data_IF_330624961440
#
_entry.id   IF_330624961440
#
_cell.length_a   1.000
_cell.length_b   1.000
_cell.length_c   1.000
_cell.angle_alpha   90.00
_cell.angle_beta   90.00
_cell.angle_gamma   90.00
#
_symmetry.space_group_name_H-M   'P 1'
#
loop_
_entity.id
_entity.type
_entity.pdbx_description
1 polymer ?
#
# COMPACT_ATOMS: atom_id res chain seq x y z
N UNK A 1 1.16 19.88 -20.26
CA UNK A 1 0.62 19.10 -19.18
C UNK A 1 1.40 17.73 -18.94
N UNK A 2 2.04 17.75 -17.60
CA UNK A 2 2.58 16.89 -18.14
C UNK A 2 1.71 14.81 -18.25
N UNK A 3 1.68 14.03 -18.77
CA UNK A 3 0.78 12.95 -18.47
C UNK A 3 0.12 13.01 -17.17
N UNK A 4 1.24 11.97 -16.53
CA UNK A 4 0.48 12.27 -15.05
C UNK A 4 -0.36 13.17 -14.47
N UNK A 5 -0.20 14.76 -14.35
CA UNK A 5 -1.12 15.76 -14.08
C UNK A 5 -2.37 15.30 -14.65
N UNK A 6 -2.17 15.26 -16.12
CA UNK A 6 -3.61 14.78 -16.50
C UNK A 6 -4.43 13.77 -16.41
N UNK A 7 -3.79 13.01 -16.15
CA UNK A 7 -4.01 11.60 -15.57
C UNK A 7 -4.86 12.05 -14.01
N UNK A 8 -3.96 12.21 -13.21
CA UNK A 8 -4.82 12.86 -12.17
C UNK A 8 -5.80 13.58 -11.82
N UNK A 9 -5.85 14.89 -12.65
CA UNK A 9 -6.98 15.91 -13.24
C UNK A 9 -8.30 14.88 -13.44
N UNK A 10 -7.82 13.81 -14.22
CA UNK A 10 -9.31 13.26 -14.60
C UNK A 10 -10.11 12.22 -13.27
N UNK A 11 -8.95 12.19 -12.59
CA UNK A 11 -9.92 11.31 -11.14
C UNK A 11 -9.97 12.02 -10.31
N UNK A 12 -9.83 13.02 -10.32
CA UNK A 12 -9.93 14.47 -9.01
C UNK A 12 -11.21 14.00 -8.59
N UNK A 13 -12.44 14.08 -9.87
CA UNK A 13 -13.91 14.00 -9.69
C UNK A 13 -14.12 12.81 -8.92
N UNK A 14 -13.57 12.26 -8.86
CA UNK A 14 -14.15 10.12 -8.77
C UNK A 14 -14.06 9.89 -7.20
N UNK A 15 -14.68 8.85 -6.71
CA UNK A 15 -14.80 8.74 -5.76
C UNK A 15 -13.56 7.52 -5.29
N UNK A 16 -12.62 7.17 -4.08
CA UNK A 16 -12.07 6.90 -3.50
C UNK A 16 -12.30 5.46 -3.51
N UNK A 17 -13.44 4.96 -3.66
CA UNK A 17 -13.99 3.54 -3.75
C UNK A 17 -15.12 3.20 -4.63
N UNK A 18 -14.92 2.17 -4.88
CA UNK A 18 -16.40 1.76 -6.07
C UNK A 18 -16.28 0.14 -5.85
N UNK A 19 -17.84 -0.07 -6.52
CA UNK A 19 -17.60 -2.08 -6.27
C UNK A 19 -18.52 -2.36 -5.08
N UNK A 20 -18.62 -1.43 -4.53
CA UNK A 20 -18.92 -2.14 -2.85
C UNK A 20 -17.96 -2.08 -1.55
N UNK A 21 -16.98 -1.09 -1.85
CA UNK A 21 -15.97 -0.87 -0.79
C UNK A 21 -14.09 -1.06 -1.42
N UNK A 22 -14.32 -1.31 -2.48
CA UNK A 22 -13.13 -1.47 -3.22
C UNK A 22 -12.17 -0.94 -3.70
N UNK A 23 -10.97 0.01 -3.00
CA UNK A 23 -10.17 1.44 -3.07
C UNK A 23 -10.12 1.51 -4.69
N UNK A 24 -10.25 2.76 -5.21
CA UNK A 24 -9.86 3.29 -6.27
C UNK A 24 -7.96 3.14 -6.45
N UNK A 25 -7.84 2.67 -7.61
CA UNK A 25 -6.43 2.65 -7.37
C UNK A 25 -5.66 3.26 -8.62
N UNK A 26 -6.62 4.44 -9.51
CA UNK A 26 -6.43 5.41 -11.04
C UNK A 26 -5.43 5.90 -10.52
N UNK A 27 -4.66 6.77 -9.54
CA UNK A 27 -4.38 7.58 -9.08
C UNK A 27 -2.72 6.92 -9.29
N UNK A 28 -2.54 5.78 -8.38
CA UNK A 28 -0.96 4.54 -7.90
C UNK A 28 -1.24 4.38 -9.65
N UNK A 29 -1.98 3.71 -9.74
CA UNK A 29 -1.54 2.80 -11.45
C UNK A 29 -0.75 3.56 -12.54
N UNK A 30 -1.01 4.89 -12.51
CA UNK A 30 -0.96 5.97 -13.33
C UNK A 30 0.14 6.62 -13.30
N UNK A 31 0.74 6.66 -11.87
CA UNK A 31 1.54 7.10 -11.36
C UNK A 31 3.24 6.15 -11.40
N UNK A 32 2.42 4.75 -11.18
CA UNK A 32 3.36 3.46 -11.02
C UNK A 32 3.64 3.46 -12.44
N UNK A 33 3.19 3.72 -13.69
CA UNK A 33 2.75 3.50 -15.29
C UNK A 33 4.27 4.37 -15.60
N UNK A 34 4.27 5.42 -15.26
CA UNK A 34 5.07 6.81 -15.46
C UNK A 34 6.59 6.28 -14.57
N UNK A 35 6.38 5.54 -13.93
CA UNK A 35 7.43 4.76 -13.08
C UNK A 35 8.22 3.72 -13.67
N UNK A 36 7.58 3.24 -14.24
CA UNK A 36 7.89 1.85 -15.30
C UNK A 36 8.36 2.55 -16.33
N UNK A 37 8.48 3.91 -16.77
CA UNK A 37 8.59 4.83 -18.29
C UNK A 37 7.56 4.45 -19.53
N UNK A 38 6.41 3.95 -18.86
CA UNK A 38 5.39 4.12 -19.89
C UNK A 38 4.33 4.50 -19.53
N UNK A 39 4.66 5.73 -19.82
CA UNK A 39 3.95 7.25 -19.79
C UNK A 39 3.17 6.79 -20.86
N UNK A 40 3.40 6.22 -22.04
CA UNK A 40 2.53 6.50 -23.31
C UNK A 40 1.43 5.26 -23.42
N UNK A 41 1.51 4.40 -21.99
CA UNK A 41 0.67 3.71 -21.79
C UNK A 41 -0.69 4.07 -20.95
N UNK A 42 -0.54 5.58 -20.26
CA UNK A 42 -1.17 5.96 -19.36
C UNK A 42 -2.25 6.76 -19.65
N UNK A 43 -2.74 7.43 -20.85
CA UNK A 43 -3.88 7.51 -21.45
C UNK A 43 -5.03 6.73 -21.33
N UNK A 44 -4.70 6.01 -22.41
CA UNK A 44 -5.39 4.35 -22.67
C UNK A 44 -5.67 3.63 -21.05
N UNK A 45 -4.86 3.45 -20.58
CA UNK A 45 -5.23 2.72 -18.61
C UNK A 45 -5.97 3.48 -18.07
N UNK A 46 -5.97 5.12 -18.68
CA UNK A 46 -7.20 6.31 -17.78
C UNK A 46 -8.41 5.68 -18.26
N UNK A 47 -8.37 5.91 -19.22
CA UNK A 47 -9.69 5.67 -20.30
C UNK A 47 -10.50 4.44 -20.37
N UNK A 48 -9.68 3.02 -19.92
CA UNK A 48 -10.22 1.78 -19.70
C UNK A 48 -10.83 1.77 -18.40
N UNK A 49 -10.13 2.33 -17.22
CA UNK A 49 -10.46 2.42 -15.77
C UNK A 49 -11.38 3.68 -15.29
N UNK A 50 -11.19 4.46 -15.64
CA UNK A 50 -12.59 5.55 -15.03
C UNK A 50 -13.97 5.37 -15.17
N UNK A 51 -14.08 4.56 -16.13
CA UNK A 51 -15.77 3.87 -16.14
C UNK A 51 -15.78 3.13 -14.85
N UNK A 52 -15.68 2.50 -14.29
CA UNK A 52 -15.57 1.66 -13.25
C UNK A 52 -15.62 2.69 -12.19
N UNK A 53 -15.48 3.95 -11.72
CA UNK A 53 -15.80 4.61 -10.85
C UNK A 53 -16.80 5.50 -10.88
N UNK A 54 -17.32 5.59 -9.52
CA UNK A 54 -18.62 6.83 -9.15
C UNK A 54 -17.64 8.02 -8.96
N UNK A 55 -18.77 9.36 -8.67
CA UNK A 55 -18.64 10.45 -8.60
C UNK A 55 -17.83 10.53 -7.04
N UNK A 56 -17.79 11.51 -6.53
CA UNK A 56 -16.80 12.05 -5.38
C UNK A 56 -18.20 12.08 -4.25
N UNK A 57 -18.03 11.30 -3.03
CA UNK A 57 -18.89 11.92 -2.66
C UNK A 57 -19.28 12.90 -2.37
N UNK A 58 -20.25 13.27 -1.58
CA UNK A 58 -21.23 15.01 -1.09
C UNK A 58 -20.27 15.12 0.24
N UNK A 59 -20.14 16.37 0.45
CA UNK A 59 -19.07 17.21 1.50
C UNK A 59 -20.21 17.26 2.76
N UNK A 60 -19.96 16.10 3.69
CA UNK A 60 -20.97 16.78 5.18
C UNK A 60 -20.40 17.60 6.06
N UNK A 61 -19.39 18.13 6.39
CA UNK A 61 -18.99 19.34 7.31
C UNK A 61 -17.48 19.37 7.18
N UNK A 62 -16.75 20.71 7.54
CA UNK A 62 -15.69 20.71 7.89
C UNK A 62 -15.03 20.00 9.17
N UNK A 63 -13.95 19.89 8.95
CA UNK A 63 -13.53 18.17 10.20
C UNK A 63 -13.08 19.67 11.28
N UNK A 64 -13.59 19.78 12.64
CA UNK A 64 -12.97 20.08 13.96
C UNK A 64 -12.56 19.06 14.48
N UNK A 65 -13.08 18.42 15.50
CA UNK A 65 -12.03 17.41 15.85
C UNK A 65 -11.80 16.41 15.02
N UNK A 66 -10.34 16.58 14.69
CA UNK A 66 -10.00 15.40 13.85
C UNK A 66 -9.94 13.72 14.09
N UNK A 67 -10.42 13.71 15.76
CA UNK A 67 -9.89 12.60 16.34
C UNK A 67 -11.58 11.81 16.29
N UNK A 68 -12.53 12.75 16.36
CA UNK A 68 -13.93 12.17 16.10
C UNK A 68 -14.45 11.85 14.30
N UNK A 69 -13.89 12.28 13.37
CA UNK A 69 -13.89 11.75 12.15
C UNK A 69 -12.82 10.70 11.60
N UNK A 70 -11.56 10.36 12.43
CA UNK A 70 -11.34 9.11 11.77
C UNK A 70 -11.74 8.18 12.03
N UNK A 71 -11.54 7.26 10.72
CA UNK A 71 -12.08 5.87 10.18
C UNK A 71 -13.00 6.10 10.38
N UNK A 72 -14.34 7.07 9.65
CA UNK A 72 -15.25 7.82 9.18
C UNK A 72 -15.41 7.99 7.84
N UNK A 73 -15.55 6.46 7.36
CA UNK A 73 -15.81 6.76 5.36
C UNK A 73 -16.35 8.10 5.06
N UNK A 74 -18.05 8.04 5.58
CA UNK A 74 -18.38 9.29 5.17
C UNK A 74 -18.12 10.44 4.94
N UNK A 75 -16.81 10.83 5.97
CA UNK A 75 -16.40 11.94 6.16
C UNK A 75 -14.87 12.14 4.87
N UNK A 76 -15.22 11.30 4.24
CA UNK A 76 -13.89 11.35 3.09
C UNK A 76 -13.72 12.45 2.21
N UNK A 77 -14.40 12.96 1.58
CA UNK A 77 -14.25 14.33 0.99
C UNK A 77 -14.29 15.24 1.84
N UNK A 78 -14.78 15.61 3.05
CA UNK A 78 -14.40 16.71 3.94
C UNK A 78 -13.14 16.07 4.73
N UNK A 79 -12.19 15.34 4.65
CA UNK A 79 -11.03 14.64 4.90
C UNK A 79 -10.18 15.70 3.88
N UNK A 80 -10.55 15.53 2.57
CA UNK A 80 -9.69 15.34 1.44
C UNK A 80 -9.57 17.00 1.61
N UNK A 81 -10.40 17.86 1.65
CA UNK A 81 -10.63 19.64 2.27
C UNK A 81 -9.94 19.72 3.12
N UNK A 82 -9.94 19.36 3.91
CA UNK A 82 -8.78 19.43 5.27
C UNK A 82 -7.69 20.02 4.80
N UNK A 83 -7.04 18.16 4.22
CA UNK A 83 -5.54 18.40 3.99
C UNK A 83 -5.55 19.25 2.70
N UNK A 84 -6.49 19.41 2.02
CA UNK A 84 -6.14 20.92 0.94
C UNK A 84 -5.96 21.93 1.63
N UNK A 85 -7.19 22.38 2.45
CA UNK A 85 -6.66 23.64 3.49
C UNK A 85 -5.23 23.83 4.14
N UNK A 86 -4.78 22.81 4.62
CA UNK A 86 -3.69 22.24 6.03
C UNK A 86 -2.06 22.54 4.66
N UNK A 87 -2.24 22.15 3.45
CA UNK A 87 -1.53 22.88 2.47
C UNK A 87 -1.60 23.92 1.91
N UNK A 88 -2.26 24.84 1.96
CA UNK A 88 -2.43 25.96 2.01
C UNK A 88 -1.49 27.27 3.05
N UNK A 89 -1.83 26.27 4.08
CA UNK A 89 -1.44 27.26 5.53
C UNK A 89 0.31 26.92 5.91
N UNK A 90 0.67 25.69 5.37
CA UNK A 90 2.31 24.89 5.10
C UNK A 90 2.22 24.44 4.37
N UNK A 91 4.31 23.99 4.00
CA UNK A 91 4.35 23.38 2.98
C UNK A 91 3.96 21.91 3.44
N UNK A 92 3.95 21.04 2.39
CA UNK A 92 3.53 19.51 2.42
C UNK A 92 3.90 19.02 3.14
N UNK A 93 5.48 18.84 3.02
CA UNK A 93 6.26 17.91 3.65
C UNK A 93 6.31 18.02 5.62
N UNK A 94 6.24 19.61 5.94
CA UNK A 94 5.24 19.83 7.65
C UNK A 94 4.24 18.99 7.64
N UNK A 95 3.23 19.17 6.67
CA UNK A 95 2.08 18.42 6.76
C UNK A 95 1.92 17.06 6.97
N UNK A 96 2.75 16.58 6.22
CA UNK A 96 3.15 14.89 5.83
C UNK A 96 3.67 14.37 7.65
N UNK A 97 4.61 15.78 7.55
CA UNK A 97 5.44 15.05 8.69
C UNK A 97 4.61 15.38 10.13
N UNK A 98 4.04 16.06 10.24
CA UNK A 98 2.91 16.17 11.40
C UNK A 98 1.63 15.21 11.02
N UNK A 99 1.30 14.69 9.77
CA UNK A 99 -0.05 13.49 9.56
C UNK A 99 0.42 12.54 9.94
N UNK A 100 1.52 11.82 9.41
CA UNK A 100 2.23 10.35 9.41
C UNK A 100 1.96 9.66 10.85
N UNK A 101 2.64 10.48 11.73
CA UNK A 101 2.78 9.53 13.08
C UNK A 101 1.10 9.67 13.48
N UNK A 102 0.51 9.78 13.16
CA UNK A 102 -1.35 9.97 13.52
C UNK A 102 -2.27 9.22 12.99
N UNK A 103 -1.41 8.77 11.31
CA UNK A 103 -2.32 7.65 10.68
C UNK A 103 -1.52 6.35 10.52
N UNK A 104 -0.27 6.60 11.01
CA UNK A 104 0.78 5.00 10.99
C UNK A 104 0.30 3.96 11.88
N UNK A 105 -0.28 4.33 13.32
CA UNK A 105 -1.19 3.52 13.51
C UNK A 105 -2.50 2.57 13.23
N UNK A 106 -3.36 3.52 12.20
CA UNK A 106 -4.18 3.01 11.05
C UNK A 106 -3.56 2.03 9.67
N UNK A 107 -2.66 1.75 9.78
CA UNK A 107 -2.05 1.51 8.50
C UNK A 107 -3.09 -0.04 8.10
N UNK A 108 -3.57 -0.09 8.47
CA UNK A 108 -4.27 -1.17 8.00
C UNK A 108 -5.51 -0.99 7.22
N UNK A 109 -6.03 0.39 7.23
CA UNK A 109 -6.93 1.29 6.55
C UNK A 109 -7.02 1.47 4.77
N UNK A 110 -8.13 0.69 4.82
CA UNK A 110 -8.04 0.05 3.43
C UNK A 110 -7.54 -1.30 2.81
N UNK A 111 -6.84 -1.71 3.49
CA UNK A 111 -6.08 -2.89 2.71
C UNK A 111 -4.52 -2.60 2.60
N UNK A 112 -4.56 -1.65 3.64
CA UNK A 112 -2.87 -0.99 3.10
C UNK A 112 -2.88 0.02 2.15
N UNK A 113 -4.32 0.40 1.46
CA UNK A 113 -4.45 1.45 -0.01
C UNK A 113 -4.31 2.85 0.42
N UNK A 114 -4.33 2.93 2.19
CA UNK A 114 -4.12 4.62 2.65
C UNK A 114 -2.65 4.91 2.21
N UNK A 115 -1.43 3.91 2.65
CA UNK A 115 -0.44 4.21 2.73
C UNK A 115 -0.34 4.38 1.57
N UNK A 116 -0.21 2.82 0.32
CA UNK A 116 0.14 2.97 -0.78
C UNK A 116 0.15 4.37 -1.38
N UNK A 117 -1.10 4.67 -1.39
CA UNK A 117 -2.19 5.71 -2.32
C UNK A 117 -1.13 6.77 -1.43
N UNK A 118 -0.74 7.15 -0.27
CA UNK A 118 -0.19 8.30 0.24
C UNK A 118 1.28 8.12 -0.49
N UNK A 119 2.11 6.97 -0.36
CA UNK A 119 3.65 7.46 -0.74
C UNK A 119 3.52 7.60 -2.33
N UNK A 120 2.90 6.70 -3.01
CA UNK A 120 2.66 7.12 -4.66
C UNK A 120 1.92 8.95 -4.91
N UNK A 121 1.36 9.35 -4.04
CA UNK A 121 1.20 11.27 -4.17
C UNK A 121 2.31 11.82 -3.73
N UNK A 122 3.08 11.34 -2.55
CA UNK A 122 4.26 11.84 -2.00
C UNK A 122 5.85 11.66 -3.00
N UNK A 123 5.82 10.87 -3.58
CA UNK A 123 6.81 10.56 -4.43
C UNK A 123 6.55 11.47 -5.83
N UNK A 124 4.94 11.66 -6.34
CA UNK A 124 4.64 13.19 -7.33
C UNK A 124 4.84 13.81 -6.85
N UNK A 125 4.56 14.24 -5.87
CA UNK A 125 4.73 15.78 -5.53
C UNK A 125 6.67 16.13 -5.16
N UNK A 126 6.69 15.43 -5.03
CA UNK A 126 8.56 15.14 -4.57
C UNK A 126 9.06 15.51 -5.73
N UNK A 127 8.71 14.94 -6.81
CA UNK A 127 9.05 14.39 -8.14
C UNK A 127 8.83 16.06 -8.66
N UNK A 128 8.01 16.44 -8.81
CA UNK A 128 7.31 17.68 -9.37
C UNK A 128 6.46 18.21 -8.55
N UNK A 129 6.62 19.55 -7.17
CA UNK A 129 5.60 20.13 -7.05
C UNK A 129 4.49 21.01 -8.12
N UNK A 130 3.09 20.95 -7.40
CA UNK A 130 2.12 21.46 -8.43
C UNK A 130 0.35 21.27 -8.06
N UNK A 131 -0.60 22.13 -8.19
CA UNK A 131 -1.37 22.07 -7.77
C UNK A 131 -2.51 21.03 -7.66
N UNK A 132 -2.07 20.31 -8.90
CA UNK A 132 -2.99 19.21 -9.16
C UNK A 132 -2.43 17.79 -8.53
N UNK A 133 -0.73 17.98 -8.11
CA UNK A 133 -0.35 16.51 -7.28
C UNK A 133 -0.41 16.86 -5.36
N UNK A 134 -0.47 18.52 -5.54
CA UNK A 134 -1.24 18.78 -4.15
C UNK A 134 -2.94 17.86 -3.62
N UNK A 135 -2.98 18.17 -4.72
CA UNK A 135 -4.48 18.00 -4.04
C UNK A 135 -4.92 16.67 -4.37
N UNK A 136 -4.07 15.42 -5.46
CA UNK A 136 -3.80 14.04 -4.64
C UNK A 136 -3.37 13.76 -3.78
N UNK A 137 -2.04 14.65 -3.32
CA UNK A 137 -1.93 13.75 -1.62
C UNK A 137 -2.93 14.78 -0.97
N UNK A 138 -3.82 15.30 -1.04
CA UNK A 138 -4.45 15.57 -0.01
C UNK A 138 -5.85 14.52 -0.39
N UNK A 139 -6.00 14.29 -1.48
CA UNK A 139 -7.58 12.62 -1.30
C UNK A 139 -6.39 11.59 -0.79
N UNK A 140 -5.35 11.35 -0.75
CA UNK A 140 -4.70 10.39 -0.26
C UNK A 140 -4.70 10.35 1.38
N UNK A 141 -4.06 11.25 1.62
CA UNK A 141 -4.25 11.58 2.88
C UNK A 141 -5.86 11.03 3.72
N UNK A 142 -6.40 11.70 3.21
CA UNK A 142 -8.03 12.11 3.18
C UNK A 142 -8.72 10.73 3.26
N UNK A 143 -8.17 9.79 2.23
CA UNK A 143 -9.04 8.39 2.32
C UNK A 143 -7.98 7.75 3.25
N UNK A 144 -6.84 7.57 3.81
CA UNK A 144 -5.87 7.22 4.97
C UNK A 144 -6.80 7.38 6.20
N UNK A 145 -7.11 8.74 6.33
CA UNK A 145 -7.71 9.08 8.05
C UNK A 145 -9.47 8.73 7.42
N UNK A 146 -9.79 8.92 6.77
CA UNK A 146 -11.46 8.16 6.46
C UNK A 146 -11.76 6.86 6.42
N UNK A 147 -10.36 6.15 6.40
CA UNK A 147 -10.70 4.34 6.16
C UNK A 147 -9.36 4.07 7.53
N UNK A 148 -9.09 5.34 8.51
CA UNK A 148 -8.36 4.33 9.56
C UNK A 148 -8.68 3.21 10.25
N UNK A 149 -8.18 2.40 10.56
CA UNK A 149 -8.38 1.27 11.18
C UNK A 149 -6.72 0.63 12.40
N UNK A 150 -6.93 0.31 12.82
CA UNK A 150 -5.61 -0.16 13.56
C UNK A 150 -6.01 -2.20 13.94
N UNK A 151 -4.87 -2.22 13.93
CA UNK A 151 -5.05 -3.81 14.23
C UNK A 151 -4.68 -4.22 15.75
N UNK A 152 -4.85 -5.34 16.56
CA UNK A 152 -5.06 -5.65 17.65
C UNK A 152 -3.47 -5.43 18.31
N UNK A 153 -3.31 -4.56 19.04
CA UNK A 153 -2.08 -4.30 19.72
C UNK A 153 -1.76 -3.08 19.27
N UNK A 154 -0.41 -3.18 20.30
CA UNK A 154 0.64 -2.06 19.88
C UNK A 154 1.63 -2.21 18.52
N UNK A 155 1.74 -1.63 17.54
CA UNK A 155 2.33 -2.01 16.56
C UNK A 155 3.90 -1.72 17.12
N UNK A 156 4.92 -3.04 17.67
CA UNK A 156 5.98 -2.66 17.77
C UNK A 156 6.72 -3.97 18.12
N UNK A 157 8.46 -3.92 17.59
CA UNK A 157 9.37 -4.92 17.38
C UNK A 157 10.42 -4.66 18.83
N UNK A 158 10.26 -6.03 19.03
CA UNK A 158 11.30 -6.12 20.18
C UNK A 158 12.27 -7.00 21.11
N UNK A 159 11.56 -8.39 19.82
CA UNK A 159 12.33 -9.60 20.39
C UNK A 159 13.22 -9.75 20.08
N UNK A 160 14.00 -11.29 19.80
CA UNK A 160 15.29 -11.11 18.97
C UNK A 160 14.88 -12.67 17.81
N UNK A 161 13.31 -12.75 17.41
CA UNK A 161 13.40 -13.41 16.60
C UNK A 161 14.01 -12.84 15.12
N UNK A 162 15.13 -13.50 13.92
CA UNK A 162 14.49 -13.06 12.74
C UNK A 162 13.28 -13.15 11.84
N UNK A 163 13.17 -12.48 10.59
CA UNK A 163 12.07 -12.40 10.18
C UNK A 163 11.73 -13.63 9.55
N UNK A 164 11.96 -14.93 9.47
CA UNK A 164 11.93 -15.74 8.74
C UNK A 164 11.30 -16.80 10.08
N UNK A 165 11.92 -16.31 11.23
CA UNK A 165 11.42 -16.73 12.95
C UNK A 165 10.03 -16.32 13.02
N UNK A 166 10.10 -15.01 12.90
CA UNK A 166 8.67 -14.41 12.96
C UNK A 166 7.94 -14.71 12.57
N UNK A 167 7.98 -14.86 11.32
CA UNK A 167 6.66 -15.23 9.94
C UNK A 167 6.10 -16.80 10.93
N UNK A 168 7.35 -17.19 10.41
CA UNK A 168 6.57 -19.01 11.27
C UNK A 168 6.00 -19.29 12.72
N UNK A 169 5.90 -17.73 13.88
CA UNK A 169 5.96 -18.33 15.00
C UNK A 169 4.14 -17.21 14.30
N UNK A 170 3.85 -16.73 13.77
CA UNK A 170 2.82 -15.77 13.66
C UNK A 170 1.32 -17.17 13.90
N UNK A 171 0.34 -16.73 14.13
CA UNK A 171 -0.73 -17.43 15.19
C UNK A 171 -1.76 -17.18 13.24
N UNK A 172 -1.82 -18.80 12.77
CA UNK A 172 -2.59 -18.63 11.53
C UNK A 172 -4.26 -18.58 11.82
N UNK A 173 -4.51 -17.64 11.15
CA UNK A 173 -6.18 -17.97 11.45
C UNK A 173 -6.79 -19.23 11.01
N UNK A 174 -7.71 -19.75 11.81
CA UNK A 174 -8.27 -21.08 11.34
C UNK A 174 -10.04 -21.19 10.38
N UNK A 175 -10.38 -20.17 11.26
CA UNK A 175 -11.83 -19.77 11.12
C UNK A 175 -12.11 -18.11 10.45
N UNK A 176 -12.10 -17.96 8.96
CA UNK A 176 -12.47 -16.50 8.00
C UNK A 176 -13.43 -17.36 8.05
N UNK A 177 -14.48 -16.03 8.31
CA UNK A 177 -15.58 -16.04 7.36
C UNK A 177 -15.47 -16.03 5.93
N UNK A 178 -16.60 -16.56 4.82
CA UNK A 178 -16.39 -17.16 3.09
C UNK A 178 -16.68 -16.01 2.80
N UNK A 179 -15.66 -15.18 1.93
CA UNK A 179 -16.15 -13.50 1.09
C UNK A 179 -15.57 -12.30 2.09
N UNK A 180 -16.16 -11.42 1.70
CA UNK A 180 -15.96 -9.94 2.60
C UNK A 180 -14.41 -9.40 2.52
N UNK A 181 -14.42 -8.14 2.29
CA UNK A 181 -13.36 -7.92 2.11
C UNK A 181 -12.09 -8.08 3.16
N UNK A 182 -10.51 -7.42 2.55
CA UNK A 182 -9.57 -7.91 3.18
C UNK A 182 -9.48 -7.40 4.53
N UNK A 183 -10.19 -5.71 5.10
CA UNK A 183 -10.34 -5.35 5.77
C UNK A 183 -11.25 -5.69 7.23
N UNK A 184 -12.30 -6.40 6.65
CA UNK A 184 -12.97 -7.27 7.14
C UNK A 184 -12.41 -8.41 7.94
N UNK A 185 -11.51 -9.33 7.13
CA UNK A 185 -11.18 -10.32 7.72
C UNK A 185 -9.68 -10.11 8.59
N UNK A 186 -8.79 -8.84 8.28
CA UNK A 186 -7.91 -8.41 8.98
C UNK A 186 -8.74 -7.89 10.34
N UNK A 187 -9.79 -7.55 10.46
CA UNK A 187 -10.65 -7.53 11.93
C UNK A 187 -10.78 -8.78 12.75
N UNK A 188 -11.11 -9.75 12.20
CA UNK A 188 -10.86 -10.70 13.11
C UNK A 188 -9.88 -11.32 13.70
N UNK A 189 -8.58 -10.65 13.45
CA UNK A 189 -7.49 -11.03 14.24
C UNK A 189 -7.53 -10.45 15.37
N UNK A 190 -8.57 -9.76 16.00
CA UNK A 190 -9.09 -9.03 17.35
C UNK A 190 -9.42 -10.59 17.88
N UNK A 191 -9.55 -11.86 17.78
CA UNK A 191 -10.20 -13.17 18.15
C UNK A 191 -8.93 -13.73 18.64
N UNK A 192 -7.70 -13.35 17.61
CA UNK A 192 -6.40 -13.85 18.17
C UNK A 192 -5.51 -13.59 19.08
N UNK A 193 -5.63 -14.01 20.47
CA UNK A 193 -4.97 -13.21 21.30
C UNK A 193 -3.62 -13.26 21.49
N UNK A 194 -2.98 -14.48 20.71
CA UNK A 194 -1.64 -14.22 20.74
C UNK A 194 -0.92 -13.82 19.83
N UNK A 195 -1.62 -12.83 18.62
CA UNK A 195 -1.43 -12.01 17.78
C UNK A 195 -0.55 -11.17 18.16
N UNK A 196 -0.77 -10.33 18.74
CA UNK A 196 -0.17 -8.60 19.32
C UNK A 196 1.56 -9.80 19.91
N UNK A 197 1.78 -10.69 20.75
CA UNK A 197 2.98 -11.12 21.24
C UNK A 197 3.73 -11.80 20.00
N UNK A 198 2.80 -12.30 19.56
CA UNK A 198 3.80 -12.93 17.87
C UNK A 198 4.20 -11.36 17.19
N UNK A 199 3.77 -10.44 17.02
CA UNK A 199 4.32 -9.92 16.31
C UNK A 199 5.26 -8.86 16.57
N UNK A 200 5.46 -8.59 18.39
CA UNK A 200 6.38 -8.32 19.08
C UNK A 200 7.83 -9.29 18.67
N UNK A 201 7.36 -10.43 18.79
CA UNK A 201 8.70 -10.80 18.60
C UNK A 201 9.85 -10.85 18.01
N UNK A 202 9.59 -10.29 16.77
CA UNK A 202 10.79 -9.63 15.73
C UNK A 202 11.70 -9.07 16.45
N UNK A 203 12.83 -9.28 16.21
CA UNK A 203 13.89 -8.00 16.09
C UNK A 203 13.80 -7.24 15.46
N UNK A 204 13.90 -5.64 16.37
CA UNK A 204 13.85 -4.47 15.25
C UNK A 204 15.68 -4.88 14.36
N UNK A 205 15.71 -4.40 13.22
CA UNK A 205 15.92 -3.73 12.07
C UNK A 205 17.32 -2.30 12.97
N UNK A 206 18.38 -3.10 12.48
CA UNK A 206 19.84 -2.32 13.09
C UNK A 206 19.39 -0.86 11.59
N UNK A 207 18.88 -1.02 10.25
CA UNK A 207 18.88 0.16 9.41
C UNK A 207 17.16 -0.35 9.32
N UNK A 208 16.60 0.57 9.23
CA UNK A 208 15.07 0.89 8.65
C UNK A 208 14.91 0.43 7.33
N UNK A 209 15.59 1.39 6.28
CA UNK A 209 15.57 1.50 4.77
C UNK A 209 15.99 -0.23 4.87
N UNK A 210 16.79 -0.55 4.91
CA UNK A 210 17.28 -2.34 4.93
C UNK A 210 16.01 -3.42 5.69
N UNK A 211 15.41 -2.91 6.97
CA UNK A 211 14.53 -3.70 7.28
C UNK A 211 13.16 -3.91 6.36
N UNK A 212 13.05 -2.44 5.61
CA UNK A 212 11.65 -2.40 4.36
C UNK A 212 12.52 -3.31 3.57
N UNK A 213 13.42 -3.09 2.77
CA UNK A 213 13.56 -4.05 1.67
C UNK A 213 13.86 -5.84 2.23
N UNK A 214 14.18 -6.16 3.62
CA UNK A 214 14.22 -7.49 3.85
C UNK A 214 12.55 -7.77 3.43
N UNK A 215 11.44 -6.94 4.59
CA UNK A 215 10.41 -7.29 4.45
C UNK A 215 9.58 -7.49 2.62
N UNK A 216 10.03 -6.88 1.92
CA UNK A 216 9.41 -6.62 0.63
C UNK A 216 10.14 -7.88 -0.32
N UNK A 217 11.85 -7.97 -0.09
CA UNK A 217 11.87 -9.13 -0.38
C UNK A 217 11.35 -10.78 0.09
N UNK A 218 11.18 -10.76 0.77
CA UNK A 218 10.51 -11.99 1.60
C UNK A 218 9.02 -12.12 1.26
N UNK A 219 8.08 -11.03 1.71
CA UNK A 219 7.18 -10.78 1.05
C UNK A 219 6.95 -11.36 -0.37
N UNK A 220 7.98 -11.08 -1.32
CA UNK A 220 7.66 -11.19 -2.89
C UNK A 220 8.13 -12.99 -2.90
N UNK A 221 8.89 -13.49 -2.05
CA UNK A 221 8.76 -14.89 -1.68
C UNK A 221 7.58 -15.27 -1.60
N UNK A 222 6.69 -15.01 -0.32
CA UNK A 222 5.58 -15.35 0.10
C UNK A 222 4.30 -15.53 -0.74
N UNK A 223 4.31 -13.96 -1.75
CA UNK A 223 3.41 -13.47 -3.19
C UNK A 223 3.75 -15.19 -3.92
N UNK A 224 4.96 -15.30 -4.47
CA UNK A 224 4.95 -16.81 -5.05
C UNK A 224 4.57 -17.74 -4.83
N UNK A 225 4.80 -18.26 -3.82
CA UNK A 225 4.64 -19.09 -2.48
C UNK A 225 3.36 -19.63 -2.15
N UNK A 226 2.26 -18.18 -1.92
CA UNK A 226 0.55 -18.61 -1.48
C UNK A 226 -0.22 -17.51 -2.69
N UNK A 227 0.70 -16.53 -3.56
CA UNK A 227 -0.28 -15.80 -4.30
C UNK A 227 -1.35 -16.57 -4.77
N UNK A 228 -1.06 -17.88 -5.79
CA UNK A 228 -2.14 -18.32 -6.28
C UNK A 228 -3.44 -18.46 -6.48
N UNK A 229 -3.92 -18.47 -5.20
CA UNK A 229 -5.21 -18.35 -4.94
C UNK A 229 -5.57 -16.97 -4.73
N UNK A 230 -5.15 -16.07 -4.02
CA UNK A 230 -5.45 -14.93 -3.26
C UNK A 230 -4.33 -13.62 -3.79
N UNK A 231 -3.74 -13.80 -5.23
CA UNK A 231 -2.98 -12.84 -5.37
C UNK A 231 -3.43 -11.44 -4.69
N UNK A 232 -4.52 -10.72 -5.31
CA UNK A 232 -4.41 -9.14 -4.76
C UNK A 232 -4.00 -9.21 -3.44
N UNK A 233 -4.32 -9.94 -2.14
CA UNK A 233 -4.00 -10.10 -0.19
C UNK A 233 -2.64 -10.12 -0.57
N UNK A 234 -1.88 -11.13 -1.19
CA UNK A 234 -0.38 -11.06 -0.95
C UNK A 234 0.69 -9.91 -1.68
N UNK A 235 -0.10 -9.52 -2.81
CA UNK A 235 0.63 -8.19 -3.02
C UNK A 235 0.05 -7.39 -2.68
N UNK A 236 -0.45 -6.74 -1.78
CA UNK A 236 -0.32 -6.09 -0.61
C UNK A 236 0.96 -6.00 0.83
N UNK A 237 0.95 -7.10 0.78
CA UNK A 237 2.21 -7.20 1.96
C UNK A 237 3.70 -7.02 1.09
N UNK A 238 3.53 -7.03 -0.47
CA UNK A 238 5.06 -6.35 -0.91
C UNK A 238 4.93 -5.13 -1.50
N UNK A 239 2.95 -4.30 -1.66
CA UNK A 239 3.43 -2.92 -2.31
C UNK A 239 3.52 -2.20 -1.06
N UNK A 240 2.87 -2.40 -0.03
CA UNK A 240 3.23 -1.52 1.13
C UNK A 240 4.45 -1.39 1.45
N UNK A 241 5.36 -2.12 2.18
CA UNK A 241 6.70 -1.93 2.78
C UNK A 241 7.35 -0.97 1.67
N UNK A 242 7.22 -1.64 0.33
CA UNK A 242 7.98 -0.95 -0.94
C UNK A 242 7.79 0.58 -1.15
N UNK A 243 5.70 0.57 -0.87
CA UNK A 243 5.52 2.11 -1.12
C UNK A 243 6.37 2.98 -0.02
N UNK A 244 6.27 2.71 1.30
CA UNK A 244 7.32 3.58 2.14
C UNK A 244 8.16 3.29 2.08
N UNK A 245 9.12 2.47 1.69
CA UNK A 245 10.34 2.13 1.80
C UNK A 245 11.34 3.57 0.75
N UNK A 246 10.36 3.88 -0.20
CA UNK A 246 10.27 4.99 -1.52
C UNK A 246 10.29 6.18 -1.02
N UNK A 247 9.57 6.33 0.12
CA UNK A 247 9.52 8.23 0.85
C UNK A 247 10.00 8.24 1.68
N UNK A 248 10.45 7.30 2.77
CA UNK A 248 11.53 6.93 3.44
C UNK A 248 12.20 8.00 3.42
N UNK A 249 13.01 8.13 2.81
CA UNK A 249 13.60 9.79 3.15
C UNK A 249 13.32 11.03 3.13
N UNK A 250 11.97 11.35 2.53
CA UNK A 250 11.38 12.61 2.89
C UNK A 250 10.85 12.61 4.41
N UNK A 251 10.73 11.42 4.84
CA UNK A 251 10.21 11.49 6.48
C UNK A 251 11.21 11.80 7.83
N UNK A 252 10.72 12.38 8.67
CA UNK A 252 12.18 12.73 9.74
C UNK A 252 12.44 11.05 10.29
N UNK A 253 13.64 10.99 10.43
CA UNK A 253 14.24 10.27 11.20
C UNK A 253 13.61 9.42 12.30
N UNK A 254 12.95 10.31 13.22
CA UNK A 254 12.38 9.92 14.74
C UNK A 254 10.55 8.84 14.01
N UNK A 255 10.18 9.49 12.64
CA UNK A 255 9.00 8.76 12.14
C UNK A 255 9.05 6.80 11.85
N UNK A 256 10.87 7.14 11.61
CA UNK A 256 11.13 5.86 10.42
C UNK A 256 10.62 4.58 11.35
N UNK A 257 11.40 4.05 12.27
CA UNK A 257 10.86 3.27 13.43
C UNK A 257 9.41 2.55 13.85
N UNK A 258 8.31 3.74 13.76
CA UNK A 258 7.42 3.80 14.51
C UNK A 258 6.35 3.23 13.03
N UNK A 259 6.91 3.75 11.99
CA UNK A 259 6.59 3.39 10.43
C UNK A 259 6.77 2.05 10.51
N UNK A 260 8.24 1.67 10.57
CA UNK A 260 8.36 -0.23 10.19
C UNK A 260 7.99 -1.08 11.28
N UNK A 261 7.32 -0.47 12.04
CA UNK A 261 6.74 -1.63 13.30
C UNK A 261 5.43 -1.84 12.60
N UNK A 262 4.68 -0.78 12.66
CA UNK A 262 3.19 -0.64 12.07
C UNK A 262 3.03 -2.03 10.49
N UNK A 263 4.11 -1.08 9.90
CA UNK A 263 4.21 -2.55 8.44
C UNK A 263 4.06 -3.72 8.71
N UNK A 264 5.18 -3.84 9.42
CA UNK A 264 5.05 -5.56 10.09
C UNK A 264 4.03 -6.16 10.34
N UNK A 265 3.59 -5.31 11.96
CA UNK A 265 2.09 -5.63 11.94
C UNK A 265 1.10 -6.23 10.85
N UNK A 266 0.94 -4.95 10.03
CA UNK A 266 -0.10 -5.43 9.02
C UNK A 266 0.25 -6.16 7.58
N UNK A 267 1.90 -7.02 7.65
CA UNK A 267 2.09 -8.07 6.67
C UNK A 267 2.27 -8.78 7.55
N UNK A 268 2.66 -9.20 8.85
CA UNK A 268 2.25 -10.03 9.88
C UNK A 268 0.34 -10.58 9.63
N UNK A 269 -0.22 -9.42 10.10
CA UNK A 269 -1.53 -9.63 9.73
C UNK A 269 -2.23 -10.06 8.70
N UNK A 270 -1.77 -9.72 7.35
CA UNK A 270 -2.32 -10.09 6.08
C UNK A 270 -1.68 -11.98 6.41
N UNK A 271 -0.39 -12.37 6.78
CA UNK A 271 -0.15 -13.61 6.52
C UNK A 271 -0.90 -14.28 7.51
N UNK A 272 -1.37 -13.88 8.60
CA UNK A 272 -1.74 -14.57 10.24
C UNK A 272 -3.49 -14.58 9.67
N UNK A 273 -3.94 -14.11 8.89
CA UNK A 273 -5.24 -14.23 8.27
C UNK A 273 -5.73 -14.95 7.29
N UNK A 274 -4.70 -15.00 6.39
CA UNK A 274 -4.81 -15.80 5.01
C UNK A 274 -4.04 -16.75 4.93
N UNK A 275 -2.77 -17.23 5.43
CA UNK A 275 -1.96 -18.17 5.21
C UNK A 275 -2.52 -19.61 5.15
N UNK A 276 -3.44 -19.74 6.14
CA UNK A 276 -3.70 -20.78 6.01
C UNK A 276 -5.09 -21.33 4.65
N UNK A 277 -5.59 -20.46 3.94
CA UNK A 277 -6.19 -20.57 2.94
C UNK A 277 -5.28 -20.73 1.27
N UNK A 278 -4.24 -21.00 1.90
CA UNK A 278 -3.02 -21.62 0.73
C UNK A 278 -2.24 -22.16 0.74
N UNK A 279 -1.97 -23.42 -0.32
CA UNK A 279 -0.97 -24.19 0.09
C UNK A 279 0.05 -24.23 -0.56
N UNK A 280 1.44 -23.93 0.31
CA UNK A 280 2.63 -23.10 -0.40
C UNK A 280 3.02 -24.14 -2.12
N UNK A 281 3.03 -22.80 -2.47
CA UNK A 281 4.05 -23.80 -3.82
C UNK A 281 6.04 -23.58 -4.16
N UNK A 282 6.04 -24.40 -4.76
CA UNK A 282 7.48 -24.39 -4.41
C UNK A 282 8.14 -22.89 -5.56
N UNK A 283 9.01 -21.90 -4.97
CA UNK A 283 9.70 -20.95 -6.02
C UNK A 283 9.81 -21.21 -7.45
N UNK A 284 9.62 -20.24 -8.23
CA UNK A 284 9.96 -20.82 -9.45
C UNK A 284 11.67 -21.12 -9.61
N UNK A 285 11.75 -21.86 -10.36
CA UNK A 285 13.18 -21.92 -10.88
C UNK A 285 13.41 -21.83 -12.46
N UNK A 286 14.66 -21.29 -12.57
CA UNK A 286 14.96 -20.81 -13.88
C UNK A 286 15.88 -19.20 -13.57
N UNK A 287 16.03 -18.77 -14.76
CA UNK A 287 16.19 -17.33 -14.73
C UNK A 287 14.82 -16.48 -15.12
N UNK A 288 14.37 -15.37 -14.41
CA UNK A 288 13.42 -14.81 -14.54
C UNK A 288 13.41 -14.12 -16.19
N UNK A 289 12.29 -12.92 -15.92
CA UNK A 289 12.27 -12.74 -17.47
C UNK A 289 13.07 -11.00 -16.84
N UNK A 290 13.76 -10.72 -18.24
CA UNK A 290 14.50 -8.81 -17.67
C UNK A 290 13.51 -8.01 -17.21
N UNK A 291 13.41 -6.69 -16.54
CA UNK A 291 13.29 -6.09 -16.34
C UNK A 291 12.23 -5.18 -17.08
N UNK A 292 12.76 -4.84 -18.41
CA UNK A 292 11.90 -4.66 -19.46
C UNK A 292 10.97 -5.31 -20.16
N UNK A 293 10.85 -6.54 -20.27
CA UNK A 293 9.90 -7.62 -20.19
C UNK A 293 8.62 -7.58 -19.11
N UNK A 294 9.14 -7.54 -17.99
CA UNK A 294 8.49 -7.59 -16.42
C UNK A 294 7.36 -6.15 -16.90
N UNK A 295 7.63 -5.33 -17.46
CA UNK A 295 6.92 -4.06 -17.65
C UNK A 295 6.25 -4.42 -18.70
N UNK A 296 6.72 -4.63 -19.39
CA UNK A 296 5.80 -5.13 -20.79
C UNK A 296 4.68 -6.11 -20.27
N UNK A 297 5.04 -6.78 -19.96
CA UNK A 297 4.00 -7.64 -19.35
C UNK A 297 2.59 -7.17 -18.51
N UNK A 298 3.44 -6.37 -17.18
CA UNK A 298 2.11 -5.45 -16.57
C UNK A 298 1.55 -4.16 -17.39
N UNK A 299 1.70 -4.14 -18.43
CA UNK A 299 1.55 -2.97 -19.27
C UNK A 299 0.18 -3.87 -20.02
N UNK A 300 1.02 -4.85 -20.45
CA UNK A 300 0.06 -5.83 -21.87
C UNK A 300 -0.82 -6.20 -20.93
N UNK A 301 -1.12 -6.67 -19.39
CA UNK A 301 -2.47 -7.13 -18.78
C UNK A 301 -3.27 -5.89 -18.17
N UNK A 302 -2.84 -4.97 -17.76
CA UNK A 302 -3.82 -4.19 -17.48
C UNK A 302 -4.27 -3.78 -16.34
N UNK A 303 -4.03 -4.86 -15.30
CA UNK A 303 -4.46 -4.85 -13.99
C UNK A 303 -3.76 -3.86 -12.96
N UNK A 304 -4.50 -3.10 -12.53
CA UNK A 304 -3.77 -2.12 -11.33
C UNK A 304 -2.93 -2.46 -10.32
N UNK A 305 -2.79 -3.64 -9.98
CA UNK A 305 -1.84 -4.71 -8.89
C UNK A 305 -1.29 -5.03 -9.47
N UNK A 306 -1.52 -5.37 -10.85
CA UNK A 306 0.07 -5.87 -11.73
C UNK A 306 1.05 -5.48 -12.13
N UNK A 307 0.32 -3.75 -12.32
CA UNK A 307 1.22 -2.67 -12.66
C UNK A 307 2.13 -2.03 -11.41
N UNK A 308 1.05 -1.81 -10.35
CA UNK A 308 1.78 -1.34 -8.81
C UNK A 308 3.01 -2.43 -8.84
N UNK A 309 2.43 -3.56 -8.88
CA UNK A 309 3.60 -4.29 -8.07
C UNK A 309 5.11 -4.78 -9.02
N UNK A 310 4.53 -4.66 -10.24
CA UNK A 310 5.96 -4.38 -11.28
C UNK A 310 6.48 -3.67 -11.16
N UNK A 311 5.83 -2.46 -10.66
CA UNK A 311 7.08 -0.76 -10.30
C UNK A 311 6.81 -1.30 -8.93
N UNK A 312 6.82 -1.73 -8.29
CA UNK A 312 7.42 -1.90 -6.88
C UNK A 312 8.46 -3.19 -6.62
N UNK A 313 8.57 -3.55 -7.86
CA UNK A 313 9.48 -5.00 -7.70
C UNK A 313 10.69 -4.42 -8.77
N UNK A 314 10.79 -3.53 -9.74
CA UNK A 314 11.25 -3.20 -10.81
C UNK A 314 12.26 -2.13 -9.71
N UNK A 315 11.81 -1.20 -9.02
CA UNK A 315 12.37 -0.46 -8.25
C UNK A 315 13.41 -1.09 -6.94
N UNK A 316 12.81 -1.99 -6.80
CA UNK A 316 13.63 -2.83 -5.84
C UNK A 316 14.29 -3.94 -6.18
N UNK A 317 14.63 -4.43 -6.96
CA UNK A 317 15.61 -4.78 -7.68
C UNK A 317 16.65 -4.19 -8.48
N UNK A 318 16.57 -2.82 -8.84
CA UNK A 318 16.75 -2.12 -9.26
C UNK A 318 18.07 -1.19 -8.10
N UNK A 319 17.71 -1.04 -6.68
CA UNK A 319 18.56 -0.37 -5.30
C UNK A 319 19.52 -2.20 -4.82
N UNK A 320 18.83 -3.41 -4.90
CA UNK A 320 18.96 -4.31 -4.66
C UNK A 320 18.47 -5.55 -5.57
N UNK A 321 19.37 -5.98 -6.24
CA UNK A 321 19.15 -7.00 -7.53
C UNK A 321 18.96 -8.39 -6.87
N UNK A 322 17.71 -9.17 -7.02
CA UNK A 322 17.42 -10.13 -6.51
C UNK A 322 16.23 -10.73 -7.46
N UNK A 323 16.41 -12.10 -7.91
CA UNK A 323 15.57 -12.31 -9.42
C UNK A 323 14.49 -12.78 -8.36
N UNK A 324 13.99 -12.84 -6.94
CA UNK A 324 12.20 -12.98 -6.20
C UNK A 324 11.68 -12.19 -6.73
N UNK A 325 11.95 -10.70 -7.09
CA UNK A 325 11.40 -9.18 -7.50
C UNK A 325 10.67 -10.06 -8.93
N UNK A 326 11.62 -9.91 -9.76
CA UNK A 326 11.48 -10.49 -11.28
C UNK A 326 10.01 -11.40 -11.33
N UNK A 327 10.59 -12.45 -10.78
CA UNK A 327 9.71 -13.46 -10.54
C UNK A 327 8.01 -13.33 -10.12
N UNK A 328 7.97 -12.51 -8.82
CA UNK A 328 6.78 -11.83 -8.55
C UNK A 328 6.26 -10.64 -9.10
N UNK A 329 6.89 -9.78 -10.31
CA UNK A 329 6.07 -9.13 -10.78
C UNK A 329 5.30 -10.27 -12.28
N UNK A 330 6.50 -11.02 -12.83
CA UNK A 330 5.85 -11.55 -13.78
C UNK A 330 4.83 -12.58 -13.08
N UNK A 331 4.89 -13.25 -12.34
CA UNK A 331 3.84 -13.83 -11.46
C UNK A 331 2.36 -13.28 -11.32
N UNK A 332 2.37 -11.82 -10.92
CA UNK A 332 1.25 -11.12 -11.05
C UNK A 332 0.65 -10.64 -12.34
N UNK A 333 1.35 -10.75 -13.07
CA UNK A 333 0.68 -10.87 -14.78
C UNK A 333 0.20 -11.41 -15.27
N UNK A 334 0.30 -12.89 -14.31
CA UNK A 334 -0.06 -13.95 -15.22
C UNK A 334 -1.36 -14.23 -14.28
N UNK A 335 -1.43 -13.79 -12.95
CA UNK A 335 -2.23 -14.19 -12.21
C UNK A 335 -3.96 -13.35 -12.02
N UNK A 336 -3.74 -12.34 -12.48
CA UNK A 336 -4.59 -11.05 -12.40
C UNK A 336 -5.16 -11.01 -13.63
#
# INVERSE_FOLDING_TARGET
MEVLDGALERFAGTGPEFGGGLSSHGPMAAEALVGLGRADAVERWVDGYLPRLGPEPERTAPIGDWREALGDFRRVTDWSEYFAHRFEEAPWPDVVSEWWPRLVPGLAAGATHGIIRAAHAVRAVADRPGPTRLAELAHALGYWAARYAELPGTPRTGGNASLDDAIRGLPLMREIPPGGLITEQLAGLGAVRSFPEAVGALRPPGDVDAGLGELTRTFSGLFLTHGRRMPIVFLHAVTAPAAVRSVLPLLPGALHRPTYDALWQVVAGIYSAFGTRTTPEPLPYGDPPGPEEVAARAVDNGDEHAIKLAEACLREHARTPDPVYLHAAARAAELL
#
